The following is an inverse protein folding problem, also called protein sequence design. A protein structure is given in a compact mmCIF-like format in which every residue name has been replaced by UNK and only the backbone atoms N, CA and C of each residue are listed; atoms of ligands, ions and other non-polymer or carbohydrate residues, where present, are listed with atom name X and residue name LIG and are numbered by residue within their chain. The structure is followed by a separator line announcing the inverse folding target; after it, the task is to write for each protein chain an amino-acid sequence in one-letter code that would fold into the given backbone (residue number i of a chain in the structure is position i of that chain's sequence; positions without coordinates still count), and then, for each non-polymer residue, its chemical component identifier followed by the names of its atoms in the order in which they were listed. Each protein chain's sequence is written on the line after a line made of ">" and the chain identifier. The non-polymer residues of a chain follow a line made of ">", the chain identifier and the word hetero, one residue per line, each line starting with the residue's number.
data_IF_855064847236
#
_entry.id   IF_855064847236
#
_cell.length_a   1.000
_cell.length_b   1.000
_cell.length_c   1.000
_cell.angle_alpha   90.00
_cell.angle_beta   90.00
_cell.angle_gamma   90.00
#
_symmetry.space_group_name_H-M   'P 1'
#
loop_
_entity.id
_entity.type
_entity.pdbx_description
1 polymer ?
#
# COMPACT_ATOMS: atom_id res chain seq x y z
N UNK A 1 46.33 -55.29 21.70
CA UNK A 1 45.29 -54.61 20.76
C UNK A 1 43.81 -53.99 21.05
N UNK A 2 43.80 -52.63 20.44
CA UNK A 2 42.71 -51.83 21.20
C UNK A 2 41.88 -51.63 20.97
N UNK A 3 40.37 -51.46 21.24
CA UNK A 3 39.66 -51.72 20.57
C UNK A 3 39.04 -50.84 20.28
N UNK A 4 38.49 -50.23 18.82
CA UNK A 4 38.48 -49.18 18.45
C UNK A 4 36.48 -48.98 18.66
N UNK A 5 36.06 -48.35 19.60
CA UNK A 5 34.77 -48.09 19.28
C UNK A 5 34.46 -47.27 18.32
N UNK A 6 33.42 -47.84 17.63
CA UNK A 6 33.44 -46.94 16.15
C UNK A 6 32.06 -46.10 16.25
N UNK A 7 31.67 -45.34 17.41
CA UNK A 7 30.07 -44.51 17.28
C UNK A 7 30.10 -43.55 16.44
N UNK A 8 29.73 -43.20 15.48
CA UNK A 8 28.76 -42.84 14.42
C UNK A 8 27.81 -42.19 14.56
N UNK A 9 27.43 -40.83 15.69
CA UNK A 9 26.15 -40.17 15.60
C UNK A 9 26.21 -39.30 14.47
N UNK A 10 25.13 -39.80 13.86
CA UNK A 10 24.74 -38.87 12.72
C UNK A 10 24.04 -37.78 13.56
N UNK A 11 24.72 -36.46 14.17
CA UNK A 11 23.74 -35.45 14.20
C UNK A 11 23.20 -34.37 13.53
N UNK A 12 21.98 -34.87 12.95
CA UNK A 12 21.14 -34.05 11.89
C UNK A 12 20.59 -33.26 12.85
N UNK A 13 20.98 -31.95 12.90
CA UNK A 13 20.49 -31.18 13.66
C UNK A 13 19.59 -29.96 12.74
N UNK A 14 18.47 -30.60 13.02
CA UNK A 14 16.78 -30.38 12.45
C UNK A 14 16.93 -28.49 12.96
N UNK A 15 17.81 -27.52 12.12
CA UNK A 15 17.70 -26.17 12.31
C UNK A 15 16.06 -25.81 12.29
N UNK A 16 15.54 -25.26 13.24
CA UNK A 16 14.32 -25.12 13.41
C UNK A 16 14.41 -23.09 12.71
N UNK A 17 13.59 -23.16 11.71
CA UNK A 17 13.77 -22.18 10.90
C UNK A 17 13.84 -20.87 12.24
N UNK A 18 14.65 -19.84 12.06
CA UNK A 18 14.87 -19.11 13.38
C UNK A 18 13.89 -17.56 12.64
N UNK A 19 12.89 -17.67 13.51
CA UNK A 19 12.00 -16.44 14.00
C UNK A 19 13.09 -15.21 13.70
N UNK A 20 13.04 -14.11 12.15
CA UNK A 20 13.58 -12.98 12.12
C UNK A 20 12.45 -12.22 12.01
N UNK A 21 12.13 -11.19 13.29
CA UNK A 21 11.65 -10.12 13.40
C UNK A 21 11.33 -8.93 12.21
N UNK A 22 10.29 -9.15 11.60
CA UNK A 22 10.19 -7.97 10.08
C UNK A 22 9.94 -6.58 10.62
N UNK A 23 10.97 -6.00 10.36
CA UNK A 23 10.64 -4.63 10.95
C UNK A 23 10.07 -3.80 9.42
N UNK A 24 8.70 -3.48 9.49
CA UNK A 24 8.39 -2.71 8.12
C UNK A 24 8.90 -1.37 8.39
N UNK A 25 9.07 -0.83 7.19
CA UNK A 25 9.28 0.24 6.86
C UNK A 25 7.56 1.27 6.65
N UNK A 26 7.58 1.97 7.88
CA UNK A 26 6.26 3.18 7.68
C UNK A 26 6.90 4.48 6.97
N UNK A 27 5.81 4.82 5.97
CA UNK A 27 6.46 6.40 5.38
C UNK A 27 6.03 7.28 6.98
N UNK A 28 6.10 8.04 7.26
CA UNK A 28 6.10 9.64 7.63
C UNK A 28 6.39 10.51 6.87
N UNK A 29 4.85 11.43 6.77
CA UNK A 29 4.70 12.67 5.83
C UNK A 29 5.92 13.51 6.47
N UNK A 30 6.97 14.51 5.75
CA UNK A 30 8.11 15.37 5.99
C UNK A 30 7.61 15.91 5.13
N UNK A 31 8.38 17.25 5.09
CA UNK A 31 7.88 18.53 4.31
C UNK A 31 8.17 18.10 2.81
N UNK A 32 9.41 17.68 2.11
CA UNK A 32 9.89 17.21 1.08
C UNK A 32 8.77 16.10 0.15
N UNK A 33 7.96 15.42 1.31
CA UNK A 33 7.21 14.61 0.61
C UNK A 33 5.75 14.99 -0.07
N UNK A 34 5.39 16.76 0.45
CA UNK A 34 4.50 17.27 -0.15
C UNK A 34 4.25 17.52 -1.83
N UNK A 35 3.39 17.46 -2.19
CA UNK A 35 3.01 18.07 -3.45
C UNK A 35 1.82 18.87 -3.84
N UNK A 36 2.24 20.01 -4.34
CA UNK A 36 0.68 21.10 -4.81
C UNK A 36 0.44 20.71 -5.78
N UNK A 37 -0.77 20.34 -6.37
CA UNK A 37 -1.56 19.96 -7.68
C UNK A 37 -2.25 21.94 -7.46
N UNK A 38 -1.58 22.46 -8.68
CA UNK A 38 -1.89 23.76 -8.57
C UNK A 38 -2.99 24.51 -9.17
N UNK A 39 -3.35 23.44 -10.59
CA UNK A 39 -4.91 23.43 -11.15
C UNK A 39 -6.14 23.08 -10.30
N UNK A 40 -6.22 22.24 -9.04
CA UNK A 40 -7.10 21.60 -8.38
C UNK A 40 -6.98 22.34 -7.14
N UNK A 41 -6.14 22.81 -6.49
CA UNK A 41 -5.59 23.64 -5.20
C UNK A 41 -5.60 22.50 -4.18
N UNK A 42 -4.58 21.38 -4.12
CA UNK A 42 -4.81 20.09 -3.77
C UNK A 42 -3.50 19.88 -3.41
N UNK A 43 -3.15 19.58 -2.04
CA UNK A 43 -1.89 19.45 -1.54
C UNK A 43 -1.87 17.64 -1.12
N UNK A 44 -0.98 16.98 -1.18
CA UNK A 44 -0.61 15.49 -1.56
C UNK A 44 0.32 14.93 -1.38
N UNK A 45 0.80 14.01 -1.13
CA UNK A 45 2.23 12.96 -1.25
C UNK A 45 2.07 12.77 -2.72
N UNK A 46 3.51 12.72 -2.76
CA UNK A 46 4.17 12.68 -4.33
C UNK A 46 4.16 11.35 -4.34
N UNK A 47 4.85 10.41 -3.30
CA UNK A 47 4.72 9.12 -3.16
C UNK A 47 3.23 8.08 -3.24
N UNK A 48 2.26 8.85 -3.16
CA UNK A 48 0.84 7.88 -3.18
C UNK A 48 0.54 7.48 -1.85
N UNK A 49 1.37 8.00 -0.71
CA UNK A 49 0.58 7.60 0.47
C UNK A 49 -0.80 8.54 0.96
N UNK A 50 -1.21 7.85 1.76
CA UNK A 50 -1.70 6.41 1.93
C UNK A 50 -1.94 5.84 0.66
N UNK A 51 -1.58 4.78 0.48
CA UNK A 51 -1.96 3.65 -0.07
C UNK A 51 -2.68 3.32 -0.58
N UNK A 52 -3.85 2.57 -1.26
CA UNK A 52 -4.71 2.38 -1.54
C UNK A 52 -5.30 0.90 -1.08
N UNK A 53 -6.55 1.02 -1.16
CA UNK A 53 -6.98 -0.52 -0.49
C UNK A 53 -7.51 -1.11 -2.07
N UNK A 54 -6.90 -2.40 -1.79
CA UNK A 54 -7.35 -3.26 -2.87
C UNK A 54 -7.32 -4.62 -2.37
N UNK A 55 -8.54 -5.59 -3.25
CA UNK A 55 -8.77 -6.48 -3.02
C UNK A 55 -7.61 -7.87 -3.58
N UNK A 56 -7.40 -6.98 -4.72
CA UNK A 56 -6.25 -7.90 -5.27
C UNK A 56 -5.13 -6.76 -6.19
N UNK A 57 -4.25 -7.58 -6.73
CA UNK A 57 -3.13 -6.58 -7.26
C UNK A 57 -3.60 -6.04 -8.60
N UNK A 58 -3.46 -5.02 -8.86
CA UNK A 58 -4.26 -4.31 -10.58
C UNK A 58 -3.20 -3.79 -11.06
N UNK A 59 -2.78 -4.03 -12.33
CA UNK A 59 -2.28 -2.99 -13.73
C UNK A 59 -3.03 -1.82 -13.67
N UNK A 60 -2.57 -0.81 -13.66
CA UNK A 60 -3.00 0.44 -14.10
C UNK A 60 -2.30 0.96 -14.88
N UNK A 61 -2.65 2.14 -16.07
CA UNK A 61 -2.65 3.01 -17.18
C UNK A 61 -2.68 4.13 -17.05
N UNK A 62 -2.20 5.20 -16.70
CA UNK A 62 -2.34 6.24 -16.84
C UNK A 62 -3.50 7.01 -17.45
N UNK A 63 -4.03 7.74 -17.27
CA UNK A 63 -5.20 8.59 -18.19
C UNK A 63 -5.16 9.81 -18.62
N UNK A 64 -5.29 10.63 -19.99
CA UNK A 64 -4.95 11.22 -20.31
C UNK A 64 -5.04 12.79 -19.53
N UNK A 65 -4.21 13.68 -19.19
CA UNK A 65 -4.96 14.94 -18.19
C UNK A 65 -5.80 15.77 -19.07
N UNK A 66 -5.83 15.25 -20.34
CA UNK A 66 -6.24 16.42 -21.60
C UNK A 66 -8.12 15.44 -21.95
N UNK A 67 -7.79 14.68 -21.48
CA UNK A 67 -9.27 13.68 -22.11
C UNK A 67 -10.54 13.82 -20.80
N UNK A 68 -11.74 13.70 -21.74
CA UNK A 68 -13.07 14.51 -20.85
C UNK A 68 -12.75 13.31 -19.51
N UNK A 69 -13.23 13.50 -18.90
CA UNK A 69 -13.53 12.80 -17.24
C UNK A 69 -12.19 13.14 -16.41
N UNK A 70 -11.34 13.27 -16.86
CA UNK A 70 -10.10 13.30 -15.80
C UNK A 70 -10.34 13.45 -14.59
N UNK A 71 -11.03 15.40 -14.82
CA UNK A 71 -10.93 16.21 -13.65
C UNK A 71 -12.12 15.65 -12.68
N UNK A 72 -12.77 14.61 -13.37
CA UNK A 72 -13.64 14.10 -12.28
C UNK A 72 -13.04 13.11 -11.60
N UNK A 73 -12.76 12.10 -12.08
CA UNK A 73 -11.65 10.90 -11.84
C UNK A 73 -10.17 11.26 -10.68
N UNK A 74 -9.75 12.64 -11.14
CA UNK A 74 -8.79 13.45 -9.94
C UNK A 74 -9.48 13.87 -8.89
N UNK A 75 -10.64 14.22 -8.61
CA UNK A 75 -11.22 14.40 -7.78
C UNK A 75 -11.93 13.59 -6.54
N UNK A 76 -12.33 12.20 -7.08
CA UNK A 76 -12.55 11.09 -7.25
C UNK A 76 -11.48 10.39 -6.22
N UNK A 77 -9.67 10.78 -6.99
CA UNK A 77 -8.94 10.52 -6.45
C UNK A 77 -8.73 11.07 -4.56
N UNK A 78 -9.04 12.47 -4.52
CA UNK A 78 -8.56 13.23 -3.69
C UNK A 78 -9.73 12.59 -2.63
N UNK A 79 -10.79 12.60 -2.89
CA UNK A 79 -11.74 11.83 -1.68
C UNK A 79 -11.29 10.28 -1.31
N UNK A 80 -10.82 9.77 -2.36
CA UNK A 80 -10.66 8.84 -1.76
C UNK A 80 -9.33 8.25 -0.89
N UNK A 81 -8.02 9.49 -1.07
CA UNK A 81 -7.16 9.75 -0.38
C UNK A 81 -7.62 10.18 1.00
N UNK A 82 -8.55 11.02 1.08
CA UNK A 82 -8.88 11.47 2.69
C UNK A 82 -9.38 10.23 3.58
N UNK A 83 -10.70 9.31 2.47
CA UNK A 83 -10.80 8.49 3.39
C UNK A 83 -9.81 7.17 3.86
N UNK A 84 -8.70 7.41 2.96
CA UNK A 84 -7.81 6.41 3.33
C UNK A 84 -7.11 7.21 4.73
N UNK A 85 -6.87 8.12 4.75
CA UNK A 85 -6.57 9.03 5.85
C UNK A 85 -7.20 8.61 6.80
N UNK A 86 -8.50 8.89 6.77
CA UNK A 86 -9.76 8.42 8.18
C UNK A 86 -9.10 6.85 8.52
N UNK A 87 -8.78 5.69 7.67
CA UNK A 87 -8.95 5.01 7.76
C UNK A 87 -7.74 4.48 8.06
N UNK A 88 -6.42 4.74 7.95
CA UNK A 88 -5.36 4.82 8.66
C UNK A 88 -5.16 5.35 10.09
N UNK A 89 -5.72 6.17 10.54
CA UNK A 89 -6.23 7.30 11.54
C UNK A 89 -7.38 6.46 12.53
N UNK A 90 -8.21 6.02 12.01
CA UNK A 90 -9.07 4.49 13.00
C UNK A 90 -8.21 3.61 13.11
N UNK A 91 -7.35 2.55 12.17
CA UNK A 91 -6.38 1.38 12.52
C UNK A 91 -5.41 1.71 13.44
N UNK A 92 -4.81 2.58 13.51
CA UNK A 92 -3.67 3.54 14.33
C UNK A 92 -4.34 3.64 15.65
N UNK A 93 -5.32 4.54 15.91
CA UNK A 93 -6.00 5.11 17.18
C UNK A 93 -7.21 3.68 17.61
N UNK A 94 -7.61 3.00 17.31
CA UNK A 94 -8.64 2.12 17.65
C UNK A 94 -8.50 0.20 17.31
N UNK A 95 -7.10 0.18 16.61
CA UNK A 95 -7.19 -1.07 15.99
C UNK A 95 -8.73 -1.64 14.97
N UNK A 96 -9.60 -0.58 14.20
CA UNK A 96 -10.39 -1.00 13.66
C UNK A 96 -9.66 -0.92 12.28
N UNK A 97 -10.33 -2.37 11.16
CA UNK A 97 -9.93 -1.77 10.32
C UNK A 97 -11.15 -1.41 9.05
N UNK A 98 -11.03 -1.11 7.78
CA UNK A 98 -11.43 -0.37 6.78
C UNK A 98 -11.70 -1.48 5.51
N UNK A 99 -12.73 -1.87 5.12
CA UNK A 99 -12.24 -2.52 3.80
C UNK A 99 -12.75 -1.72 2.27
N UNK A 100 -12.80 -2.23 1.35
CA UNK A 100 -12.42 -1.18 -0.11
C UNK A 100 -14.27 -0.66 -0.28
N UNK A 101 -14.94 -2.16 0.42
CA UNK A 101 -15.81 -1.88 -0.49
C UNK A 101 -16.74 -0.94 1.05
N UNK A 102 -16.82 -0.48 1.74
CA UNK A 102 -16.84 0.19 2.99
C UNK A 102 -16.21 1.68 2.19
N UNK A 103 -14.91 2.17 1.44
CA UNK A 103 -15.03 3.11 0.91
C UNK A 103 -16.16 3.33 -0.35
N UNK A 104 -16.05 2.87 -0.85
CA UNK A 104 -17.10 2.07 -2.18
C UNK A 104 -18.08 3.08 -1.96
N UNK A 105 -18.84 2.26 -0.90
CA UNK A 105 -20.16 2.67 -0.21
C UNK A 105 -20.14 4.09 0.07
N UNK A 106 -19.52 4.68 0.72
CA UNK A 106 -19.03 6.21 1.54
C UNK A 106 -19.24 7.12 1.23
N UNK A 107 -18.47 6.80 -0.24
CA UNK A 107 -17.89 7.57 -1.40
C UNK A 107 -19.08 7.81 -2.62
N UNK A 108 -19.61 6.90 -2.63
CA UNK A 108 -20.68 6.44 -3.40
C UNK A 108 -20.27 6.57 -4.63
N UNK A 109 -19.61 5.65 -4.80
CA UNK A 109 -18.45 5.65 -6.47
C UNK A 109 -18.09 3.96 -6.89
N UNK A 110 -18.18 3.91 -7.50
CA UNK A 110 -17.92 1.89 -8.19
C UNK A 110 -17.00 2.13 -8.38
N UNK A 111 -16.25 0.27 -8.04
CA UNK A 111 -14.92 -0.35 -8.43
C UNK A 111 -14.46 0.58 -9.99
N UNK A 112 -14.70 0.83 -11.19
CA UNK A 112 -14.52 1.25 -12.07
C UNK A 112 -13.95 2.85 -12.08
N UNK A 113 -14.79 3.66 -11.32
CA UNK A 113 -14.77 5.05 -11.18
C UNK A 113 -13.32 5.09 -10.01
N UNK A 114 -13.47 3.86 -8.84
CA UNK A 114 -12.39 3.76 -7.95
C UNK A 114 -10.92 3.84 -8.76
N UNK A 115 -10.57 2.80 -9.54
CA UNK A 115 -9.80 2.77 -10.45
C UNK A 115 -9.16 3.63 -11.68
N UNK A 116 -10.16 4.22 -11.89
CA UNK A 116 -9.94 5.31 -13.14
C UNK A 116 -9.39 6.49 -11.90
N UNK A 117 -10.00 6.84 -10.82
CA UNK A 117 -9.13 7.93 -9.62
C UNK A 117 -7.89 7.10 -9.73
N UNK A 118 -7.19 6.16 -9.20
CA UNK A 118 -6.15 5.78 -9.02
C UNK A 118 -5.38 5.98 -10.25
N UNK A 119 -5.45 5.43 -11.69
CA UNK A 119 -5.14 5.81 -12.94
C UNK A 119 -4.70 7.39 -12.94
N UNK A 120 -5.95 8.31 -12.94
CA UNK A 120 -5.47 10.21 -12.76
C UNK A 120 -4.31 10.26 -12.07
N UNK A 121 -3.90 9.42 -11.14
CA UNK A 121 -3.00 10.07 -10.24
C UNK A 121 -1.43 9.79 -10.50
N UNK A 122 -1.47 8.64 -11.01
CA UNK A 122 -0.48 7.97 -11.98
C UNK A 122 0.43 9.07 -13.32
N UNK A 123 1.17 9.00 -13.18
CA UNK A 123 1.84 9.47 -14.99
C UNK A 123 2.73 8.34 -15.80
N UNK A 124 2.90 6.96 -15.50
CA UNK A 124 3.07 5.68 -16.22
C UNK A 124 2.28 4.74 -15.43
N UNK A 125 2.19 3.60 -16.06
CA UNK A 125 2.14 2.68 -16.01
C UNK A 125 2.92 2.03 -14.52
N UNK A 126 1.64 1.33 -13.77
CA UNK A 126 2.20 1.53 -12.09
C UNK A 126 1.06 0.05 -12.09
N UNK A 127 2.36 -0.93 -11.06
CA UNK A 127 1.18 -2.44 -10.64
C UNK A 127 0.94 -1.80 -8.90
N UNK A 128 -0.49 -1.58 -8.45
CA UNK A 128 -1.14 -1.55 -7.38
C UNK A 128 -1.59 -2.73 -6.75
N UNK A 129 -0.32 -3.10 -5.45
CA UNK A 129 -0.24 -4.17 -4.41
C UNK A 129 -1.87 -4.49 -3.64
N UNK A 130 -2.48 -5.65 -4.03
CA UNK A 130 -3.20 -6.46 -2.85
C UNK A 130 -3.11 -5.00 -1.65
N UNK A 131 -3.48 -5.05 -0.77
CA UNK A 131 -3.75 -3.70 0.88
C UNK A 131 -4.83 -4.05 1.38
N UNK A 132 -4.67 -3.97 2.64
CA UNK A 132 -5.79 -4.03 4.06
C UNK A 132 -5.39 -2.60 4.46
N UNK A 133 -6.26 -2.06 5.37
CA UNK A 133 -6.30 -0.78 6.01
C UNK A 133 -5.01 -0.34 7.05
N UNK A 134 -4.13 -1.55 6.97
CA UNK A 134 -3.24 -2.14 7.56
C UNK A 134 -1.60 -1.34 7.37
N UNK A 135 -1.82 -0.98 6.00
CA UNK A 135 -0.62 -1.20 5.69
C UNK A 135 -0.68 -0.42 4.99
N UNK A 136 -1.70 0.31 4.82
CA UNK A 136 -1.41 1.72 4.16
C UNK A 136 -0.37 3.00 4.01
N UNK A 137 0.49 2.54 5.13
CA UNK A 137 2.01 3.20 5.18
C UNK A 137 3.47 2.48 5.05
N UNK A 138 2.86 1.32 4.86
CA UNK A 138 4.41 0.03 4.32
C UNK A 138 4.28 0.64 3.15
N UNK A 139 6.04 1.00 3.49
CA UNK A 139 6.94 1.12 2.05
C UNK A 139 7.15 -0.30 1.27
N UNK A 140 6.26 -1.00 0.34
CA UNK A 140 6.70 -2.15 -0.36
C UNK A 140 8.13 -2.54 -0.21
N UNK A 141 8.84 -1.32 -0.54
CA UNK A 141 10.49 -1.63 -0.77
C UNK A 141 11.30 -1.67 0.45
N UNK A 142 11.28 -2.58 1.26
CA UNK A 142 12.08 -2.66 2.04
C UNK A 142 13.23 -3.40 2.41
N UNK A 143 14.34 -2.59 2.55
CA UNK A 143 15.39 -2.99 1.44
C UNK A 143 16.54 -4.43 3.03
N UNK A 144 15.65 -4.48 3.85
CA UNK A 144 15.92 -5.42 4.82
C UNK A 144 15.46 -6.59 5.13
N UNK A 145 14.71 -7.01 3.72
CA UNK A 145 14.04 -8.32 3.57
C UNK A 145 14.81 -9.05 2.34
#
# INVERSE_FOLDING_TARGET
>A
EEEVEITTQSDQVLRSPKEVPIKYQIHTHRGNCKMENKEFGYIYCKYGYPMPILDETIILKPIDAKSDGYENAFRNYMKIRKKLEEADSLFRNKKEETTLAVILTQLNISYVDYKDALASSITRIGVFLKRNSKELMINPYNKEL
#
